data_IF_577367824372
#
_entry.id   IF_577367824372
#
_cell.length_a   1.000
_cell.length_b   1.000
_cell.length_c   1.000
_cell.angle_alpha   90.00
_cell.angle_beta   90.00
_cell.angle_gamma   90.00
#
_symmetry.space_group_name_H-M   'P 1'
#
loop_
_entity.id
_entity.type
_entity.pdbx_description
1 polymer ?
#
# COMPACT_ATOMS: atom_id res chain seq x y z
N UNK A 1 -63.59 -22.43 1.50
CA UNK A 1 -62.25 -21.82 1.33
C UNK A 1 -61.05 -23.01 1.06
N UNK A 2 -60.55 -22.61 -0.12
CA UNK A 2 -59.24 -23.88 -1.12
C UNK A 2 -57.65 -23.84 -0.05
N UNK A 3 -58.07 -25.09 0.90
CA UNK A 3 -56.79 -25.97 1.19
C UNK A 3 -55.47 -25.59 0.38
N UNK A 4 -55.75 -25.08 -1.06
CA UNK A 4 -54.14 -24.94 -2.13
C UNK A 4 -53.68 -23.53 -1.84
N UNK A 5 -54.42 -22.00 -1.97
CA UNK A 5 -53.99 -20.98 -1.83
C UNK A 5 -53.16 -21.06 -0.90
N UNK A 6 -52.89 -21.62 0.79
CA UNK A 6 -52.42 -21.53 2.09
C UNK A 6 -50.97 -21.95 1.45
N UNK A 7 -50.36 -23.27 0.37
CA UNK A 7 -49.53 -24.07 0.05
C UNK A 7 -48.79 -22.75 -0.78
N UNK A 8 -49.21 -21.99 -1.65
CA UNK A 8 -48.26 -21.16 -2.55
C UNK A 8 -47.86 -20.20 -1.68
N UNK A 9 -48.18 -19.56 -0.99
CA UNK A 9 -47.74 -18.37 -0.19
C UNK A 9 -46.73 -18.46 0.83
N UNK A 10 -46.83 -19.86 1.39
CA UNK A 10 -45.55 -20.50 2.20
C UNK A 10 -44.76 -20.53 1.19
N UNK A 11 -44.28 -21.05 -0.07
CA UNK A 11 -43.02 -21.08 -1.11
C UNK A 11 -42.65 -19.82 -1.28
N UNK A 12 -43.62 -18.69 -1.74
CA UNK A 12 -42.80 -17.49 -1.95
C UNK A 12 -42.10 -17.04 -1.00
N UNK A 13 -42.34 -17.06 0.38
CA UNK A 13 -41.67 -16.56 1.24
C UNK A 13 -40.16 -17.14 1.60
N UNK A 14 -40.23 -18.30 1.00
CA UNK A 14 -38.71 -19.36 0.97
C UNK A 14 -37.70 -18.77 0.41
N UNK A 15 -37.81 -17.60 -0.95
CA UNK A 15 -36.68 -17.35 -1.55
C UNK A 15 -36.45 -16.12 -1.76
N UNK A 16 -36.85 -15.28 -0.08
CA UNK A 16 -35.82 -13.62 -0.16
C UNK A 16 -35.30 -13.95 1.21
N UNK A 17 -34.36 -15.19 1.52
CA UNK A 17 -33.94 -15.48 2.29
C UNK A 17 -32.38 -16.14 2.21
N UNK A 18 -31.72 -16.29 0.98
CA UNK A 18 -30.52 -16.44 0.75
C UNK A 18 -29.84 -15.42 -0.27
N UNK A 19 -29.35 -14.16 0.14
CA UNK A 19 -28.42 -12.82 -0.29
C UNK A 19 -27.83 -12.69 0.84
N UNK A 20 -26.96 -13.58 0.94
CA UNK A 20 -25.81 -11.83 2.33
C UNK A 20 -25.18 -13.22 2.91
N UNK A 21 -24.65 -13.66 2.09
CA UNK A 21 -23.13 -14.57 2.32
C UNK A 21 -22.53 -13.24 2.55
N UNK A 22 -21.84 -11.98 3.05
CA UNK A 22 -21.38 -11.00 3.06
C UNK A 22 -19.96 -11.56 1.92
N UNK A 23 -19.74 -11.04 0.67
CA UNK A 23 -18.68 -10.95 -0.28
C UNK A 23 -17.52 -10.25 1.55
N UNK A 24 -16.77 -10.71 1.86
CA UNK A 24 -15.61 -10.46 2.52
C UNK A 24 -14.78 -9.13 1.76
N UNK A 25 -14.88 -8.29 2.62
CA UNK A 25 -14.12 -7.15 1.43
C UNK A 25 -12.84 -7.36 1.02
N UNK A 26 -12.93 -7.61 -0.16
CA UNK A 26 -11.16 -7.61 -0.35
C UNK A 26 -10.35 -6.40 -0.49
N UNK A 27 -9.20 -7.05 0.23
CA UNK A 27 -8.05 -6.21 0.90
C UNK A 27 -7.35 -5.56 -1.29
N UNK A 28 -7.42 -4.09 -1.33
CA UNK A 28 -7.19 -3.59 -2.48
C UNK A 28 -5.56 -4.33 -3.25
N UNK A 29 -5.35 -4.69 -4.27
CA UNK A 29 -3.98 -5.26 -4.84
C UNK A 29 -3.29 -4.09 -5.31
N UNK A 30 -2.22 -4.00 -4.49
CA UNK A 30 -0.65 -3.29 -5.50
C UNK A 30 -0.43 -4.41 -6.64
N UNK A 31 -0.20 -3.30 -7.83
CA UNK A 31 0.66 -4.09 -8.33
C UNK A 31 2.27 -3.25 -8.39
N UNK A 32 3.22 -3.46 -8.47
CA UNK A 32 4.46 -2.74 -9.15
C UNK A 32 5.05 -3.97 -10.02
N UNK A 33 5.39 -2.93 -11.50
CA UNK A 33 5.86 -3.31 -12.42
C UNK A 33 7.62 -2.56 -12.37
N UNK A 34 8.47 -3.74 -12.76
CA UNK A 34 9.87 -2.94 -12.71
C UNK A 34 10.00 -3.26 -13.94
N UNK A 35 11.16 -1.83 -14.79
CA UNK A 35 12.05 -1.79 -16.14
C UNK A 35 12.33 -3.10 -16.13
N UNK A 36 13.29 -3.89 -15.38
CA UNK A 36 13.65 -5.02 -15.91
C UNK A 36 12.38 -6.22 -16.35
N UNK A 37 11.23 -5.72 -15.91
CA UNK A 37 10.56 -6.73 -15.79
C UNK A 37 9.89 -7.68 -14.72
N UNK A 38 10.70 -7.38 -13.87
CA UNK A 38 10.12 -8.16 -12.03
C UNK A 38 8.64 -7.74 -11.93
N UNK A 39 8.16 -8.12 -11.20
CA UNK A 39 6.53 -8.46 -10.62
C UNK A 39 6.65 -8.33 -9.05
N UNK A 40 6.41 -7.02 -8.71
CA UNK A 40 6.08 -7.28 -7.10
C UNK A 40 4.17 -6.73 -6.72
N UNK A 41 3.76 -8.08 -6.01
CA UNK A 41 2.28 -7.95 -5.50
C UNK A 41 1.84 -7.74 -3.89
N UNK A 42 1.37 -6.54 -3.45
CA UNK A 42 1.16 -6.75 -2.57
C UNK A 42 -0.18 -6.24 -2.02
N UNK A 43 -0.80 -6.49 -1.33
CA UNK A 43 -1.86 -6.47 -0.79
C UNK A 43 -1.77 -5.34 0.45
N UNK A 44 -3.18 -4.35 -0.03
CA UNK A 44 -3.38 -2.84 0.82
C UNK A 44 -4.08 -3.14 1.91
N UNK A 45 -4.10 -2.35 3.63
CA UNK A 45 -5.10 -2.70 4.30
C UNK A 45 -5.60 -1.33 5.02
N UNK A 46 -6.93 -1.04 4.26
CA UNK A 46 -7.26 0.30 4.29
C UNK A 46 -7.99 0.39 5.82
N UNK A 47 -8.39 -0.91 6.60
CA UNK A 47 -9.07 -1.03 8.08
C UNK A 47 -7.21 -0.58 8.99
N UNK A 48 -5.88 -0.67 8.75
CA UNK A 48 -5.20 -0.32 9.60
C UNK A 48 -4.87 1.57 9.12
N UNK A 49 -4.79 1.35 8.07
CA UNK A 49 -3.82 2.89 7.46
C UNK A 49 -5.35 3.53 6.22
N UNK A 50 -6.47 3.76 6.63
CA UNK A 50 -7.29 4.13 5.56
C UNK A 50 -6.82 5.45 4.66
N UNK A 51 -6.32 6.51 4.99
CA UNK A 51 -6.14 7.69 4.42
C UNK A 51 -4.51 7.63 3.74
N UNK A 52 -3.46 6.61 3.93
CA UNK A 52 -2.29 6.19 3.32
C UNK A 52 -2.79 5.48 2.46
N UNK A 53 -3.52 4.59 2.37
CA UNK A 53 -4.03 3.61 1.27
C UNK A 53 -4.40 4.24 0.86
N UNK A 54 -5.59 5.03 0.77
CA UNK A 54 -6.41 5.72 -0.37
C UNK A 54 -5.24 6.77 -1.04
N UNK A 55 -3.94 7.23 -0.64
CA UNK A 55 -2.99 8.05 -0.78
C UNK A 55 -2.30 7.48 -2.19
N UNK A 56 -2.10 6.13 -1.41
CA UNK A 56 -1.18 5.16 -2.50
C UNK A 56 -1.80 5.27 -3.77
N UNK A 57 -3.18 4.78 -3.54
CA UNK A 57 -4.53 4.22 -4.77
C UNK A 57 -4.09 5.31 -5.31
N UNK A 58 -4.88 7.20 -5.04
CA UNK A 58 -4.61 7.78 -6.06
C UNK A 58 -3.74 8.20 -6.87
N UNK A 59 -2.35 7.69 -5.85
CA UNK A 59 -0.87 8.14 -7.03
C UNK A 59 -0.81 7.24 -7.52
N UNK A 60 -0.95 6.14 -7.50
CA UNK A 60 -0.60 4.92 -8.35
C UNK A 60 -1.89 4.91 -9.34
N UNK A 61 -2.85 4.90 -9.35
CA UNK A 61 -3.95 4.71 -10.59
C UNK A 61 -3.63 6.31 -11.33
N UNK A 62 -3.00 6.98 -11.20
CA UNK A 62 -3.22 8.40 -11.11
C UNK A 62 -1.49 8.71 -12.64
N UNK A 63 -0.91 7.30 -12.56
CA UNK A 63 0.47 6.93 -13.03
C UNK A 63 1.54 8.14 -12.40
N UNK A 64 1.42 8.42 -10.97
CA UNK A 64 2.16 9.72 -10.33
C UNK A 64 3.74 8.94 -10.08
N UNK A 65 3.88 7.26 -10.33
CA UNK A 65 5.11 6.67 -9.80
C UNK A 65 5.24 6.24 -11.27
N UNK A 66 4.88 6.12 -12.24
CA UNK A 66 5.92 5.66 -13.62
C UNK A 66 6.69 6.24 -13.70
N UNK A 67 7.67 5.44 -13.96
CA UNK A 67 9.14 6.05 -14.24
C UNK A 67 10.16 6.29 -13.20
N UNK A 68 9.38 6.10 -11.79
CA UNK A 68 9.74 6.87 -10.75
C UNK A 68 11.00 5.50 -10.27
N UNK A 69 11.96 5.89 -9.15
CA UNK A 69 13.19 5.21 -9.03
C UNK A 69 12.80 4.57 -8.03
N UNK A 70 13.17 3.34 -7.11
CA UNK A 70 14.10 3.17 -5.70
C UNK A 70 15.00 4.23 -5.75
N UNK A 71 14.79 5.33 -5.45
CA UNK A 71 16.18 6.30 -4.68
C UNK A 71 17.33 5.72 -3.45
N UNK A 72 16.79 5.49 -2.67
CA UNK A 72 17.55 4.71 -1.30
C UNK A 72 17.33 3.62 -1.49
N UNK A 73 18.20 2.44 -0.89
CA UNK A 73 18.66 1.27 -0.81
C UNK A 73 19.54 1.05 0.10
N UNK A 74 18.96 0.44 0.99
CA UNK A 74 19.64 -0.63 2.35
C UNK A 74 19.73 -1.72 2.49
N UNK A 75 20.59 -3.01 2.14
CA UNK A 75 20.52 -4.14 2.85
C UNK A 75 20.33 -4.52 3.68
N UNK A 76 19.35 -5.25 4.39
CA UNK A 76 19.19 -5.59 5.79
C UNK A 76 18.10 -4.77 6.39
N UNK A 77 17.56 -3.75 5.64
CA UNK A 77 16.55 -2.62 6.18
C UNK A 77 15.47 -2.26 5.16
N UNK A 78 15.67 -1.87 4.06
CA UNK A 78 14.74 -1.28 3.39
C UNK A 78 14.92 -1.00 2.05
N UNK A 79 14.14 -0.77 0.64
CA UNK A 79 14.12 -0.31 -0.65
C UNK A 79 13.06 0.60 -0.67
N UNK A 80 13.83 2.36 -0.91
CA UNK A 80 12.67 3.28 -0.62
C UNK A 80 12.46 4.36 -1.77
N UNK A 81 11.21 4.20 -2.41
CA UNK A 81 11.11 5.01 -3.64
C UNK A 81 9.68 5.93 -3.60
N UNK A 82 9.30 6.51 -4.72
CA UNK A 82 8.04 7.38 -4.89
C UNK A 82 8.20 8.48 -4.47
N UNK A 83 9.50 9.31 -4.89
CA UNK A 83 10.24 10.54 -4.90
C UNK A 83 9.95 10.87 -6.53
N UNK A 84 9.26 11.98 -6.86
CA UNK A 84 9.49 12.54 -8.15
C UNK A 84 10.73 13.12 -8.74
N UNK A 85 11.83 13.36 -7.67
CA UNK A 85 12.71 14.33 -7.67
C UNK A 85 14.05 13.20 -7.85
N UNK A 86 13.54 11.72 -7.09
CA UNK A 86 14.99 10.76 -7.58
C UNK A 86 15.72 11.48 -6.25
N UNK A 87 15.53 12.61 -5.29
CA UNK A 87 16.62 12.98 -4.56
C UNK A 87 16.68 12.76 -2.99
N UNK A 88 15.29 12.42 -2.76
CA UNK A 88 14.52 11.84 -1.25
C UNK A 88 14.09 13.47 -0.57
N UNK A 89 14.02 13.97 -1.91
CA UNK A 89 13.05 15.23 -0.88
C UNK A 89 11.94 15.69 -1.97
N UNK A 90 11.69 15.07 -2.90
CA UNK A 90 10.16 15.37 -3.52
C UNK A 90 9.29 15.09 -3.06
N UNK A 91 7.99 15.45 -3.76
CA UNK A 91 6.22 14.42 -3.34
C UNK A 91 5.63 15.15 -4.26
N UNK A 92 4.33 14.74 -3.69
CA UNK A 92 3.05 14.74 -4.55
C UNK A 92 2.60 16.25 -4.97
N UNK A 93 3.39 17.16 -3.66
CA UNK A 93 2.93 19.00 -3.39
C UNK A 93 1.72 19.16 -2.43
N UNK A 94 1.79 18.18 -1.66
CA UNK A 94 0.98 18.31 -0.38
C UNK A 94 1.39 16.82 0.42
N UNK A 95 0.61 16.91 1.88
CA UNK A 95 0.81 15.80 2.38
C UNK A 95 -0.29 15.37 3.11
N UNK A 96 0.03 14.09 3.56
CA UNK A 96 -1.29 13.19 4.37
C UNK A 96 -0.97 13.03 6.05
N UNK A 97 -1.77 13.27 6.94
CA UNK A 97 -1.68 12.92 8.42
C UNK A 97 -1.29 11.59 8.54
N UNK A 98 -0.23 11.01 9.33
CA UNK A 98 0.53 10.25 9.96
C UNK A 98 -0.35 9.34 10.84
N UNK A 99 -0.81 8.30 10.23
CA UNK A 99 -1.14 7.49 10.48
C UNK A 99 -0.42 5.63 11.52
N UNK A 100 0.01 6.46 12.54
CA UNK A 100 0.75 5.92 13.79
C UNK A 100 0.91 6.16 14.95
N UNK A 101 0.89 5.10 16.00
CA UNK A 101 0.85 5.22 17.21
C UNK A 101 1.38 6.59 17.90
N UNK A 102 2.47 7.07 17.68
CA UNK A 102 3.10 8.44 17.90
C UNK A 102 2.47 9.30 17.61
N UNK A 103 1.87 9.47 16.60
CA UNK A 103 0.73 10.49 16.26
C UNK A 103 -0.62 10.11 16.90
N UNK A 104 -0.88 9.45 17.54
CA UNK A 104 -2.06 9.59 17.95
C UNK A 104 -3.65 8.43 17.42
N UNK A 105 -2.68 7.72 16.41
CA UNK A 105 -3.59 6.51 15.30
C UNK A 105 -2.77 5.72 15.90
N UNK A 106 -3.79 4.12 16.15
CA UNK A 106 -4.10 2.78 15.97
C UNK A 106 -3.13 2.33 14.75
N UNK A 107 -1.88 2.18 15.07
CA UNK A 107 -1.34 1.17 13.76
C UNK A 107 -1.09 -0.01 14.14
N UNK A 108 -1.17 -1.24 13.98
CA UNK A 108 -0.87 -2.46 14.63
C UNK A 108 -0.28 -3.46 13.75
N UNK A 109 -0.26 -2.24 12.18
CA UNK A 109 1.16 -3.85 11.20
C UNK A 109 2.51 -3.35 11.94
N UNK A 110 3.50 -4.45 12.04
CA UNK A 110 4.59 -4.68 12.52
C UNK A 110 5.35 -4.67 11.52
N UNK A 111 6.75 -3.60 11.42
CA UNK A 111 7.10 -3.73 10.26
C UNK A 111 8.04 -5.09 10.16
N UNK A 112 7.73 -5.99 9.47
CA UNK A 112 8.52 -7.07 9.03
C UNK A 112 8.82 -6.89 7.50
N UNK A 113 9.56 -7.71 7.17
CA UNK A 113 9.84 -8.20 6.00
C UNK A 113 8.63 -8.51 4.95
N UNK A 114 8.73 -7.79 4.26
CA UNK A 114 7.51 -7.47 3.09
C UNK A 114 6.91 -5.87 2.92
N UNK A 115 7.20 -6.22 4.47
CA UNK A 115 5.81 -4.87 4.68
C UNK A 115 6.28 -3.17 3.52
N UNK A 116 5.07 -3.09 3.77
CA UNK A 116 4.90 -1.45 2.93
C UNK A 116 4.49 -0.11 4.10
N UNK A 117 5.68 0.87 3.97
CA UNK A 117 5.24 1.89 4.96
C UNK A 117 5.63 3.25 4.30
N UNK A 118 4.59 4.36 5.02
CA UNK A 118 5.53 5.93 4.10
C UNK A 118 6.59 5.97 4.84
N UNK A 119 7.07 6.87 4.01
CA UNK A 119 8.06 7.58 4.50
C UNK A 119 7.53 8.97 4.37
N UNK A 120 8.65 9.77 5.79
CA UNK A 120 8.04 11.11 6.36
C UNK A 120 9.27 12.10 7.15
N UNK A 121 9.29 13.13 7.22
CA UNK A 121 10.56 13.72 7.90
C UNK A 121 10.29 13.71 9.43
N UNK A 122 11.06 14.35 10.12
CA UNK A 122 11.23 14.38 11.48
C UNK A 122 9.16 14.49 12.02
N UNK A 123 8.96 15.32 11.32
CA UNK A 123 7.45 15.89 11.81
C UNK A 123 6.27 14.78 10.84
N UNK A 124 5.38 14.26 11.89
CA UNK A 124 4.45 13.63 11.56
C UNK A 124 3.76 13.67 10.82
N UNK A 125 3.27 14.66 10.54
CA UNK A 125 2.16 14.87 9.28
C UNK A 125 2.69 15.30 8.07
N UNK A 126 3.67 14.85 7.48
CA UNK A 126 4.55 14.81 6.09
C UNK A 126 4.86 13.81 5.59
N UNK A 127 4.36 12.79 5.85
CA UNK A 127 4.10 11.96 4.51
C UNK A 127 3.53 12.52 3.21
N UNK A 128 4.08 12.11 2.13
CA UNK A 128 3.12 12.14 0.37
C UNK A 128 3.02 11.09 -0.55
N UNK A 129 3.93 11.42 -1.28
CA UNK A 129 4.84 10.14 -1.84
C UNK A 129 5.26 9.41 -1.67
N UNK A 130 6.25 9.10 -0.82
CA UNK A 130 7.57 8.67 -0.95
C UNK A 130 6.91 7.43 0.29
N UNK A 131 7.73 6.11 0.34
CA UNK A 131 7.15 4.72 0.36
C UNK A 131 8.43 4.03 0.37
N UNK A 132 8.68 2.85 1.17
CA UNK A 132 9.40 2.21 1.48
C UNK A 132 9.07 0.81 1.45
N UNK A 133 9.97 -0.44 1.06
CA UNK A 133 9.63 -1.55 1.12
C UNK A 133 10.57 -2.34 2.41
N UNK A 134 9.94 -3.12 2.85
CA UNK A 134 10.99 -3.70 4.40
C UNK A 134 11.74 -4.75 3.74
N UNK A 135 13.25 -4.96 3.37
CA UNK A 135 13.87 -5.23 3.61
C UNK A 135 13.76 -7.37 4.16
N UNK A 136 14.10 -6.76 5.48
CA UNK A 136 14.53 -6.79 6.72
C UNK A 136 13.49 -6.55 7.82
N UNK A 137 13.05 -7.23 8.94
CA UNK A 137 12.51 -6.50 10.06
C UNK A 137 12.63 -5.57 10.99
N UNK A 138 11.98 -4.73 11.21
CA UNK A 138 12.83 -3.17 11.94
C UNK A 138 11.57 -3.02 12.91
N UNK A 139 11.48 -3.85 14.40
CA UNK A 139 10.76 -3.33 15.24
C UNK A 139 10.68 -2.11 15.68
N UNK A 140 11.74 -1.56 15.70
CA UNK A 140 11.98 -0.40 16.07
C UNK A 140 11.38 1.25 15.34
N UNK A 141 10.92 0.86 14.36
CA UNK A 141 9.58 1.06 13.44
C UNK A 141 8.54 1.81 13.75
N UNK A 142 7.61 0.05 14.53
CA UNK A 142 6.61 -0.02 14.93
C UNK A 142 6.12 1.12 16.14
N UNK A 143 4.89 1.41 15.50
CA UNK A 143 4.54 2.54 15.95
C UNK A 143 5.17 4.48 15.88
N UNK A 144 6.14 4.27 15.18
CA UNK A 144 6.58 5.57 14.34
C UNK A 144 6.30 5.83 12.64
N UNK A 145 6.06 4.92 11.87
CA UNK A 145 5.65 4.77 10.83
C UNK A 145 4.29 4.32 10.70
N UNK A 146 3.88 4.76 9.00
CA UNK A 146 2.32 4.42 8.82
C UNK A 146 2.96 3.32 7.70
N UNK A 147 2.57 2.16 8.35
CA UNK A 147 2.51 0.57 7.78
C UNK A 147 1.38 0.38 6.95
N UNK A 148 1.33 -0.04 5.82
CA UNK A 148 -0.24 0.16 5.29
C UNK A 148 -0.66 -0.92 4.09
N UNK A 149 0.20 -2.18 4.27
CA UNK A 149 0.40 -3.39 3.20
C UNK A 149 1.23 -4.11 3.38
N UNK A 150 1.46 -5.73 2.92
CA UNK A 150 2.08 -6.84 3.00
C UNK A 150 2.62 -7.02 1.43
N UNK A 151 4.18 -7.22 1.11
CA UNK A 151 4.13 -7.88 -0.22
C UNK A 151 3.48 -9.36 0.00
N UNK A 152 2.89 -9.92 -1.02
CA UNK A 152 2.02 -11.10 -1.50
C UNK A 152 3.14 -11.70 -2.44
N UNK A 153 3.67 -11.67 -3.19
CA UNK A 153 4.22 -12.02 -3.90
C UNK A 153 5.33 -11.25 -4.79
N UNK A 154 6.74 -11.85 -5.34
CA UNK A 154 7.59 -11.12 -5.77
C UNK A 154 8.56 -10.62 -4.79
N UNK A 155 8.64 -10.74 -3.77
CA UNK A 155 9.65 -10.38 -2.65
C UNK A 155 11.37 -10.71 -2.60
N UNK A 156 11.23 -11.74 -4.04
CA UNK A 156 12.64 -11.68 -4.30
C UNK A 156 13.30 -10.70 -5.54
N UNK A 157 12.72 -9.96 -5.78
CA UNK A 157 12.61 -8.56 -6.39
C UNK A 157 13.25 -7.34 -5.64
N UNK A 158 12.49 -7.54 -4.55
CA UNK A 158 12.74 -6.44 -3.49
C UNK A 158 14.34 -7.00 -3.07
N UNK A 159 13.97 -8.17 -2.90
CA UNK A 159 15.79 -8.54 -2.66
C UNK A 159 16.65 -8.67 -3.50
N UNK A 160 16.22 -8.11 -4.60
CA UNK A 160 17.34 -8.20 -5.97
C UNK A 160 17.66 -6.64 -6.00
N UNK A 161 16.52 -5.58 -5.89
CA UNK A 161 16.99 -4.57 -5.58
C UNK A 161 17.74 -3.70 -4.49
N UNK A 162 17.65 -4.62 -2.79
CA UNK A 162 18.25 -4.70 -1.60
C UNK A 162 19.94 -5.08 -1.88
N UNK A 163 20.03 -5.89 -3.16
CA UNK A 163 21.42 -6.08 -3.06
C UNK A 163 22.27 -5.57 -4.00
N UNK A 164 21.81 -4.76 -5.11
CA UNK A 164 21.97 -3.52 -5.65
C UNK A 164 23.62 -2.72 -5.05
N UNK A 165 24.72 -2.80 -5.77
CA UNK A 165 25.90 -1.73 -5.25
C UNK A 165 24.77 -0.26 -5.21
N UNK A 166 25.72 0.40 -3.80
CA UNK A 166 25.12 1.51 -3.65
C UNK A 166 26.10 2.76 -2.59
N UNK A 167 26.06 3.96 -3.55
CA UNK A 167 27.30 4.98 -2.84
C UNK A 167 26.81 5.30 -1.22
N UNK A 168 27.69 6.00 -0.83
CA UNK A 168 27.94 6.01 0.41
C UNK A 168 26.39 7.05 1.41
N UNK A 169 25.43 6.87 0.20
CA UNK A 169 24.25 7.85 0.66
C UNK A 169 23.18 6.96 0.53
N UNK A 170 23.60 5.56 0.31
CA UNK A 170 22.54 4.65 0.13
C UNK A 170 21.93 4.84 -1.33
N UNK A 171 22.44 5.19 -1.83
CA UNK A 171 21.59 5.49 -4.01
C UNK A 171 21.98 4.60 -4.58
N UNK A 172 21.80 3.76 -5.05
CA UNK A 172 21.87 2.48 -6.31
C UNK A 172 22.91 3.23 -7.39
N UNK A 173 23.81 2.49 -7.44
CA UNK A 173 24.93 2.88 -8.24
C UNK A 173 24.20 2.37 -9.85
N UNK A 174 23.26 1.57 -9.70
CA UNK A 174 22.22 1.46 -11.29
C UNK A 174 21.16 1.95 -11.15
N UNK A 175 20.39 2.27 -11.83
CA UNK A 175 19.02 2.48 -11.82
C UNK A 175 18.11 1.44 -11.31
N UNK A 176 17.57 1.84 -10.03
CA UNK A 176 15.97 0.95 -10.09
C UNK A 176 14.88 1.11 -10.35
N UNK A 177 14.51 1.21 -11.69
CA UNK A 177 13.49 1.89 -11.47
C UNK A 177 12.04 1.05 -11.97
N UNK A 178 10.97 1.85 -11.09
CA UNK A 178 9.55 1.24 -11.70
C UNK A 178 8.80 1.49 -12.91
N UNK A 179 8.43 0.77 -13.16
CA UNK A 179 7.91 0.58 -14.98
C UNK A 179 6.50 1.78 -14.41
N UNK A 180 5.93 0.53 -13.83
CA UNK A 180 4.51 1.57 -13.34
C UNK A 180 3.81 0.96 -12.23
N UNK A 181 3.27 1.81 -11.03
CA UNK A 181 2.25 0.95 -10.30
C UNK A 181 0.67 0.97 -10.71
N UNK A 182 0.31 -0.04 -10.23
CA UNK A 182 -1.50 -0.03 -10.73
C UNK A 182 -2.22 -0.70 -8.86
N UNK A 183 -3.20 -0.27 -8.73
CA UNK A 183 -3.89 -0.83 -7.83
C UNK A 183 -5.57 -1.27 -8.21
N UNK A 184 -5.99 -2.98 -8.17
CA UNK A 184 -7.13 -3.63 -8.10
C UNK A 184 -7.82 -2.77 -6.71
N UNK A 185 -8.84 -2.07 -7.08
CA UNK A 185 -9.81 -1.69 -5.71
C UNK A 185 -10.92 -2.81 -5.71
N UNK A 186 -11.16 -3.71 -6.28
CA UNK A 186 -12.18 -4.30 -6.50
C UNK A 186 -13.80 -3.43 -6.58
N UNK A 187 -13.23 -2.66 -7.44
CA UNK A 187 -14.46 -1.80 -7.38
C UNK A 187 -14.77 -0.78 -6.54
N UNK A 188 -14.15 -0.45 -5.14
CA UNK A 188 -14.44 0.37 -3.61
C UNK A 188 -13.89 1.59 -3.95
N UNK A 189 -14.24 2.65 -3.70
CA UNK A 189 -13.83 3.92 -3.51
C UNK A 189 -13.01 4.22 -2.15
N UNK A 190 -11.81 4.44 -2.18
CA UNK A 190 -10.84 4.84 -1.16
C UNK A 190 -11.10 6.75 -0.80
N UNK A 191 -11.91 7.50 -0.09
CA UNK A 191 -11.83 8.94 0.10
C UNK A 191 -10.59 9.15 0.69
N UNK A 192 -10.07 10.27 0.11
CA UNK A 192 -9.06 10.69 0.48
C UNK A 192 -8.37 12.08 0.99
N UNK A 193 -8.23 12.27 2.03
CA UNK A 193 -7.65 13.95 2.80
C UNK A 193 -6.50 13.94 2.84
N UNK A 194 -6.51 14.98 2.18
CA UNK A 194 -4.90 15.81 1.56
C UNK A 194 -4.92 17.24 2.58
N UNK A 195 -3.81 17.23 2.92
CA UNK A 195 -3.13 18.30 4.13
C UNK A 195 -2.24 19.22 3.07
N UNK A 196 -2.34 20.76 3.33
CA UNK A 196 -1.42 21.45 2.57
C UNK A 196 -0.42 22.47 2.73
#
# INVERSE_FOLDING_TARGET
MNRRIIAILVALLALWGMAALGEEAQYPIATIELENGGVIVAELYPDIAPNTVANFIDLANSGFYDGLIFHRVKAGFMIQGGDPTGTGMGGPGYTIKGEFDANGFENSLSHTRGVLSMARTSKPDTAGSQFFIMHADAPYLDGQYAAFGQVTEGIEYVDAIAATATDAYDRPLEEQAIKTISVDTHGVEYPLEKMN
#
